data_IF_266604508130
#
_entry.id   IF_266604508130
#
_cell.length_a   1.000
_cell.length_b   1.000
_cell.length_c   1.000
_cell.angle_alpha   90.00
_cell.angle_beta   90.00
_cell.angle_gamma   90.00
#
_symmetry.space_group_name_H-M   'P 1'
#
loop_
_entity.id
_entity.type
_entity.pdbx_description
1 polymer ?
#
# COMPACT_ATOMS: atom_id res chain seq x y z
N UNK A 1 14.51 18.17 40.89
CA UNK A 1 14.43 17.95 39.61
C UNK A 1 12.78 17.39 38.90
N UNK A 2 12.45 18.30 38.47
CA UNK A 2 10.82 18.08 38.30
C UNK A 2 10.12 16.75 37.21
N UNK A 3 9.80 15.64 38.27
CA UNK A 3 9.28 14.85 37.50
C UNK A 3 8.50 15.07 36.12
N UNK A 4 6.96 15.59 36.32
CA UNK A 4 6.32 15.98 34.84
C UNK A 4 7.07 16.64 33.31
N UNK A 5 8.62 17.43 33.87
CA UNK A 5 9.13 17.42 32.57
C UNK A 5 9.87 16.19 32.36
N UNK A 6 10.09 15.72 33.22
CA UNK A 6 11.38 14.07 32.43
C UNK A 6 10.43 13.06 31.60
N UNK A 7 8.91 13.23 31.83
CA UNK A 7 8.28 12.43 31.24
C UNK A 7 7.60 13.10 29.92
N UNK A 8 7.39 13.95 29.75
CA UNK A 8 7.21 14.71 28.49
C UNK A 8 8.61 14.72 27.45
N UNK A 9 9.95 14.59 28.01
CA UNK A 9 10.90 14.31 27.21
C UNK A 9 11.08 13.15 26.72
N UNK A 10 10.78 12.06 27.64
CA UNK A 10 10.94 10.39 27.44
C UNK A 10 9.93 10.62 26.43
N UNK A 11 8.48 11.22 26.64
CA UNK A 11 8.16 10.92 25.37
C UNK A 11 8.26 11.34 23.92
N UNK A 12 8.38 12.33 23.73
CA UNK A 12 8.96 13.04 22.56
C UNK A 12 10.36 12.31 21.66
N UNK A 13 11.09 11.59 23.19
CA UNK A 13 12.20 10.89 22.58
C UNK A 13 11.73 9.66 21.73
N UNK A 14 10.74 8.78 22.33
CA UNK A 14 9.65 7.59 21.94
C UNK A 14 9.02 7.62 20.71
N UNK A 15 8.65 9.35 20.73
CA UNK A 15 7.63 9.31 19.47
C UNK A 15 9.13 9.57 18.52
N UNK A 16 9.68 10.67 18.57
CA UNK A 16 10.78 10.49 17.10
C UNK A 16 11.46 9.12 16.79
N UNK A 17 11.40 8.28 17.63
CA UNK A 17 11.93 6.64 17.84
C UNK A 17 10.57 6.08 16.87
N UNK A 18 9.46 6.39 17.05
CA UNK A 18 8.10 5.42 16.34
C UNK A 18 8.26 6.31 15.11
N UNK A 19 8.44 7.30 14.72
CA UNK A 19 7.63 7.87 13.65
C UNK A 19 8.55 8.52 12.83
N UNK A 20 9.77 8.62 12.64
CA UNK A 20 11.21 8.98 12.40
C UNK A 20 11.91 8.21 12.03
N UNK A 21 12.21 6.93 12.86
CA UNK A 21 13.26 6.15 12.65
C UNK A 21 14.17 6.01 12.62
N UNK A 22 14.99 6.96 13.94
CA UNK A 22 16.48 7.14 13.92
C UNK A 22 17.54 6.02 13.88
N UNK A 23 18.45 6.00 13.30
CA UNK A 23 19.29 5.00 13.22
C UNK A 23 20.38 5.08 14.17
N UNK A 24 20.57 6.39 15.12
CA UNK A 24 21.26 6.81 16.07
C UNK A 24 20.90 7.67 17.11
N UNK A 25 21.52 7.60 18.43
CA UNK A 25 21.23 8.54 19.23
C UNK A 25 21.63 10.13 19.28
N UNK A 26 22.46 10.36 18.56
CA UNK A 26 22.89 11.33 18.19
C UNK A 26 21.83 11.93 17.38
N UNK A 27 21.03 11.12 16.17
CA UNK A 27 20.33 11.57 15.45
C UNK A 27 18.88 12.31 16.27
N UNK A 28 18.56 11.23 17.42
CA UNK A 28 17.44 11.63 18.30
C UNK A 28 18.10 12.85 18.90
N UNK A 29 19.19 13.27 19.74
CA UNK A 29 19.44 14.04 20.30
C UNK A 29 19.21 15.51 19.51
N UNK A 30 19.87 15.65 18.76
CA UNK A 30 19.83 16.75 17.51
C UNK A 30 18.48 16.88 17.11
N UNK A 31 17.42 16.36 16.83
CA UNK A 31 16.03 16.14 16.25
C UNK A 31 15.21 17.24 17.72
N UNK A 32 15.18 16.75 19.19
CA UNK A 32 15.08 17.63 20.22
C UNK A 32 16.05 18.48 20.93
N UNK A 33 17.16 19.04 20.36
CA UNK A 33 17.65 20.19 20.76
C UNK A 33 18.19 19.79 22.42
N UNK A 34 18.21 17.91 22.47
CA UNK A 34 18.85 17.43 23.60
C UNK A 34 20.53 17.11 23.31
N UNK A 35 20.95 17.03 24.72
CA UNK A 35 22.58 16.32 24.78
C UNK A 35 22.12 14.51 24.55
N UNK A 36 23.39 14.17 23.63
CA UNK A 36 23.19 12.96 23.64
C UNK A 36 23.38 11.80 24.89
N UNK A 37 24.18 12.42 25.67
CA UNK A 37 23.89 11.74 27.72
C UNK A 37 22.89 11.92 27.92
N UNK A 38 22.30 12.69 27.81
CA UNK A 38 20.80 13.18 28.39
C UNK A 38 19.81 12.03 27.71
N UNK A 39 19.92 11.88 26.16
CA UNK A 39 19.27 11.17 26.15
C UNK A 39 19.56 9.66 25.81
N UNK A 40 20.72 9.13 26.22
CA UNK A 40 21.20 7.80 26.37
C UNK A 40 20.65 7.67 28.00
N UNK A 41 20.72 8.24 29.12
CA UNK A 41 20.30 8.29 30.45
C UNK A 41 18.72 7.97 30.54
N UNK A 42 18.14 8.65 29.05
CA UNK A 42 16.59 8.59 29.50
C UNK A 42 16.62 6.92 28.79
N UNK A 43 17.23 6.51 27.56
CA UNK A 43 16.87 5.23 27.08
C UNK A 43 17.74 4.13 28.10
N UNK A 44 18.25 4.29 29.06
CA UNK A 44 19.02 3.46 29.17
C UNK A 44 18.24 2.47 30.10
N UNK A 45 17.25 3.05 31.01
CA UNK A 45 16.30 2.21 31.49
C UNK A 45 15.66 1.22 30.57
N UNK A 46 14.85 1.74 29.75
CA UNK A 46 14.41 1.54 28.36
C UNK A 46 14.98 0.14 27.73
N UNK A 47 16.21 0.21 27.33
CA UNK A 47 17.09 -1.19 26.45
C UNK A 47 17.03 -2.08 27.75
N UNK A 48 17.23 -1.46 29.27
CA UNK A 48 17.54 -2.66 30.23
C UNK A 48 16.14 -3.37 30.42
N UNK A 49 15.19 -2.47 30.07
CA UNK A 49 13.62 -3.46 30.36
C UNK A 49 13.51 -4.27 28.68
N UNK A 50 14.38 -3.84 27.71
CA UNK A 50 14.24 -4.24 26.61
C UNK A 50 13.28 -3.82 25.46
N UNK A 51 12.69 -2.70 25.97
CA UNK A 51 11.29 -1.75 25.45
C UNK A 51 12.27 -1.00 24.32
N UNK A 52 13.42 -1.06 24.07
CA UNK A 52 14.22 -0.38 22.90
C UNK A 52 15.17 -1.12 22.80
N UNK A 53 15.62 -1.55 21.26
CA UNK A 53 16.32 -2.27 20.87
C UNK A 53 17.69 -1.96 20.50
N UNK A 54 19.00 -2.75 20.15
CA UNK A 54 20.33 -1.68 19.94
C UNK A 54 20.22 -1.39 18.31
N UNK A 55 19.19 -0.92 18.00
CA UNK A 55 18.85 -0.36 16.66
C UNK A 55 17.61 1.03 16.53
N UNK A 56 17.03 1.13 18.11
CA UNK A 56 15.89 1.55 18.46
C UNK A 56 14.89 1.32 17.89
N UNK A 57 14.72 0.27 17.36
CA UNK A 57 13.17 -0.49 17.28
C UNK A 57 12.61 -0.94 18.85
N UNK A 58 11.49 -0.29 19.10
CA UNK A 58 10.57 -0.57 19.53
C UNK A 58 9.90 -1.72 20.24
N UNK A 59 9.95 -2.25 20.78
CA UNK A 59 9.60 -3.63 21.26
C UNK A 59 8.19 -3.17 21.98
N UNK A 60 7.11 -3.50 21.19
CA UNK A 60 5.50 -3.01 21.65
C UNK A 60 4.86 -3.59 22.65
N UNK A 61 5.23 -4.67 23.02
CA UNK A 61 4.86 -5.68 24.01
C UNK A 61 5.17 -5.08 25.40
N UNK A 62 6.19 -4.63 25.53
CA UNK A 62 6.71 -3.83 26.41
C UNK A 62 6.49 -2.37 26.75
N UNK A 63 6.33 -1.58 25.08
CA UNK A 63 5.50 -0.21 25.47
C UNK A 63 4.05 -0.15 26.14
N UNK A 64 3.53 -1.31 25.69
CA UNK A 64 2.13 -1.07 25.93
C UNK A 64 1.96 -1.07 27.63
N UNK A 65 2.58 -2.19 27.97
CA UNK A 65 2.96 -2.36 29.84
C UNK A 65 3.35 -0.75 30.23
N UNK A 66 4.33 -0.19 29.44
CA UNK A 66 4.42 0.80 29.99
C UNK A 66 3.79 2.39 29.67
N UNK A 67 3.04 2.12 28.51
CA UNK A 67 1.92 3.22 28.40
C UNK A 67 0.56 2.95 29.17
N UNK A 68 0.42 1.85 29.93
CA UNK A 68 -0.95 1.47 30.97
C UNK A 68 -0.20 2.23 31.94
N UNK A 69 0.87 2.62 32.27
CA UNK A 69 1.47 3.38 33.53
C UNK A 69 1.32 4.95 33.41
N UNK A 70 0.90 5.48 32.53
CA UNK A 70 0.56 6.66 32.21
C UNK A 70 -0.55 7.20 31.78
N UNK A 71 -1.58 6.10 32.40
CA UNK A 71 -2.83 6.96 32.73
C UNK A 71 -3.63 7.51 31.39
N UNK A 72 -3.22 6.83 30.00
CA UNK A 72 -4.20 7.06 28.87
C UNK A 72 -5.51 6.26 28.93
N UNK A 73 -6.28 7.11 29.08
CA UNK A 73 -7.96 6.42 28.70
C UNK A 73 -8.06 5.35 27.58
N UNK A 74 -9.02 4.70 27.67
CA UNK A 74 -8.88 3.41 26.41
C UNK A 74 -9.81 4.23 25.84
N UNK A 75 -9.18 4.53 24.53
CA UNK A 75 -10.26 5.65 23.31
C UNK A 75 -10.01 4.12 22.62
N UNK A 76 -11.41 3.70 22.31
CA UNK A 76 -12.37 2.77 21.48
C UNK A 76 -11.23 1.36 21.03
N UNK A 77 -11.33 0.26 21.54
CA UNK A 77 -11.14 -1.06 21.14
C UNK A 77 -10.32 -1.42 19.84
N UNK A 78 -9.15 -0.11 19.88
CA UNK A 78 -7.88 -0.63 18.97
C UNK A 78 -6.74 -1.14 19.65
N UNK A 79 -6.39 -2.76 19.19
CA UNK A 79 -5.08 -2.89 19.83
C UNK A 79 -3.94 -2.08 19.65
N UNK A 80 -2.99 -1.73 20.11
CA UNK A 80 -1.95 -0.29 19.66
C UNK A 80 -1.58 -1.02 18.35
N UNK A 81 -0.75 -2.73 18.40
CA UNK A 81 -0.18 -3.18 17.00
C UNK A 81 -1.31 -3.06 15.82
N UNK A 82 -2.33 -3.22 16.26
CA UNK A 82 -3.52 -2.81 14.94
C UNK A 82 -3.35 -1.70 14.30
N UNK A 83 -3.60 -0.63 15.34
CA UNK A 83 -3.36 0.83 14.71
C UNK A 83 -2.34 0.92 13.81
N UNK A 84 -0.98 0.73 14.51
CA UNK A 84 0.19 0.60 13.19
C UNK A 84 0.14 0.25 12.46
N UNK A 85 -0.48 -1.30 12.25
CA UNK A 85 -0.21 -1.55 10.80
C UNK A 85 -1.05 -0.81 9.67
N UNK A 86 -2.35 -0.46 10.77
CA UNK A 86 -3.15 0.52 9.48
C UNK A 86 -2.69 1.18 9.01
N UNK A 87 -1.90 2.22 9.72
CA UNK A 87 -1.02 3.26 9.29
C UNK A 87 0.06 2.79 8.48
N UNK A 88 0.83 1.36 8.49
CA UNK A 88 1.99 1.15 7.88
C UNK A 88 1.20 0.66 6.26
N UNK A 89 -0.12 0.75 6.54
CA UNK A 89 -1.06 0.05 5.36
C UNK A 89 -1.39 1.29 4.21
N UNK A 90 -1.52 2.54 5.06
CA UNK A 90 -1.83 3.66 4.48
C UNK A 90 -0.55 3.99 3.77
N UNK A 91 0.26 4.31 4.57
CA UNK A 91 2.18 4.66 3.76
C UNK A 91 2.17 3.88 2.79
N UNK A 92 2.07 2.44 3.07
CA UNK A 92 1.91 1.47 1.56
C UNK A 92 1.26 1.81 0.47
N UNK A 93 -0.01 2.39 0.75
CA UNK A 93 -1.03 2.81 -0.12
C UNK A 93 -1.02 4.15 -0.89
N UNK A 94 -0.27 5.23 0.01
CA UNK A 94 0.32 6.31 -0.94
C UNK A 94 1.73 6.01 -1.80
N UNK A 95 2.54 5.04 -1.05
CA UNK A 95 3.23 5.10 -1.75
C UNK A 95 3.04 4.02 -3.78
N UNK A 96 2.26 3.41 -3.51
CA UNK A 96 1.81 2.76 -4.48
C UNK A 96 0.89 3.28 -5.40
N UNK A 97 -0.17 4.20 -5.14
CA UNK A 97 -0.60 5.55 -5.61
C UNK A 97 0.43 6.42 -6.23
N UNK A 98 1.53 6.93 -5.80
CA UNK A 98 2.54 7.79 -6.16
C UNK A 98 3.48 7.03 -6.95
N UNK A 99 3.77 5.56 -6.88
CA UNK A 99 4.44 4.33 -8.15
C UNK A 99 3.27 4.60 -9.27
N UNK A 100 1.91 4.48 -9.15
CA UNK A 100 1.07 4.49 -10.49
C UNK A 100 0.81 5.86 -11.04
N UNK A 101 1.10 7.04 -10.43
CA UNK A 101 0.81 8.47 -11.09
C UNK A 101 1.84 8.17 -12.12
N UNK A 102 3.17 7.83 -11.18
CA UNK A 102 4.69 8.30 -11.87
C UNK A 102 4.14 7.12 -13.11
N UNK A 103 4.59 5.95 -12.84
CA UNK A 103 4.17 4.96 -14.42
C UNK A 103 3.56 5.68 -15.27
N UNK A 104 2.29 6.07 -15.08
CA UNK A 104 1.68 6.19 -15.79
C UNK A 104 1.99 7.90 -16.97
N UNK A 105 2.41 9.03 -15.83
CA UNK A 105 2.87 9.91 -16.59
C UNK A 105 4.18 9.79 -16.90
N UNK A 106 5.37 8.63 -16.89
CA UNK A 106 5.91 8.24 -17.91
C UNK A 106 5.92 7.85 -18.85
N UNK A 107 4.99 6.94 -18.95
CA UNK A 107 3.78 6.36 -20.56
C UNK A 107 3.18 7.56 -21.34
N UNK A 108 2.67 8.15 -20.51
CA UNK A 108 2.11 9.76 -21.42
C UNK A 108 3.33 10.86 -22.07
N UNK A 109 4.62 10.60 -21.35
CA UNK A 109 5.65 10.82 -22.17
C UNK A 109 6.26 10.62 -22.82
N UNK A 110 6.67 9.26 -22.66
CA UNK A 110 7.56 8.21 -23.45
C UNK A 110 8.77 8.70 -22.47
N UNK A 111 8.88 8.55 -21.02
CA UNK A 111 9.88 8.87 -20.22
C UNK A 111 10.77 8.09 -19.69
N UNK A 112 11.59 7.71 -20.40
CA UNK A 112 12.52 6.18 -19.97
C UNK A 112 12.74 6.09 -18.24
N UNK A 113 13.52 7.40 -18.44
CA UNK A 113 14.30 8.14 -16.75
C UNK A 113 13.07 7.54 -15.77
N UNK A 114 11.82 8.43 -15.96
CA UNK A 114 11.15 8.60 -15.09
C UNK A 114 10.01 6.65 -15.01
N UNK A 115 10.16 6.61 -16.01
CA UNK A 115 10.20 4.39 -16.00
C UNK A 115 10.71 4.05 -14.92
N UNK A 116 11.67 4.53 -15.24
CA UNK A 116 13.09 3.71 -14.34
C UNK A 116 12.76 3.96 -12.48
N UNK A 117 12.66 5.13 -12.75
CA UNK A 117 12.17 5.83 -11.53
C UNK A 117 11.30 5.18 -10.38
N UNK A 118 10.08 4.61 -11.58
CA UNK A 118 8.72 4.26 -11.19
C UNK A 118 9.08 2.90 -11.05
N UNK A 119 9.59 2.40 -11.45
CA UNK A 119 10.11 0.81 -11.28
C UNK A 119 11.32 0.42 -9.93
N UNK A 120 11.84 1.41 -9.93
CA UNK A 120 12.60 1.44 -8.31
C UNK A 120 11.81 1.88 -7.31
N UNK A 121 10.81 2.57 -7.07
CA UNK A 121 9.47 2.36 -6.39
C UNK A 121 8.49 1.12 -5.62
N UNK A 122 8.42 0.14 -6.91
CA UNK A 122 8.26 -0.97 -6.58
C UNK A 122 9.42 -1.73 -5.43
N UNK A 123 10.39 -2.05 -5.40
CA UNK A 123 11.36 -2.30 -4.61
C UNK A 123 10.79 -2.08 -2.96
N UNK A 124 10.40 -0.79 -3.02
CA UNK A 124 10.29 0.14 -1.77
C UNK A 124 8.82 -0.87 -1.03
N UNK A 125 7.85 -0.48 -2.17
CA UNK A 125 6.15 -1.14 -2.23
C UNK A 125 6.36 -2.83 -2.22
N UNK A 126 7.77 -3.79 -1.85
CA UNK A 126 7.92 -5.17 -1.86
C UNK A 126 8.61 -5.23 -0.57
N UNK A 127 9.23 -4.08 0.02
CA UNK A 127 9.65 -3.79 1.18
C UNK A 127 9.06 -3.24 2.43
N UNK A 128 7.66 -2.73 1.72
CA UNK A 128 6.90 -2.35 2.61
C UNK A 128 5.88 -3.51 2.78
N UNK A 129 5.45 -4.20 2.14
CA UNK A 129 4.67 -5.31 2.36
C UNK A 129 5.56 -6.48 3.37
N UNK A 130 6.82 -6.88 3.36
CA UNK A 130 7.68 -7.69 4.16
C UNK A 130 7.49 -7.14 5.44
N UNK A 131 7.37 -6.59 5.50
CA UNK A 131 7.59 -5.07 7.19
C UNK A 131 5.86 -5.27 7.52
N UNK A 132 4.85 -5.27 6.92
CA UNK A 132 3.45 -5.43 7.12
C UNK A 132 3.31 -6.49 7.88
N UNK A 133 3.95 -7.64 6.63
CA UNK A 133 3.72 -9.00 7.03
C UNK A 133 4.36 -9.44 8.30
N UNK A 134 6.02 -8.99 8.50
CA UNK A 134 6.37 -9.16 10.05
C UNK A 134 6.19 -8.66 11.32
N UNK A 135 5.16 -7.62 10.71
CA UNK A 135 4.05 -6.54 11.96
C UNK A 135 2.97 -7.92 12.34
N UNK A 136 2.63 -8.12 11.29
CA UNK A 136 1.31 -9.07 11.28
C UNK A 136 1.53 -10.19 11.93
N UNK A 137 2.34 -11.22 11.87
CA UNK A 137 2.91 -12.37 12.27
C UNK A 137 3.81 -12.45 13.66
N UNK A 138 3.87 -10.74 14.30
CA UNK A 138 4.56 -10.29 15.62
C UNK A 138 3.72 -10.30 16.64
N UNK A 139 2.24 -9.44 15.85
CA UNK A 139 1.13 -9.09 16.90
C UNK A 139 0.37 -10.64 17.41
N UNK A 140 0.25 -11.40 16.01
CA UNK A 140 -0.20 -12.73 16.41
C UNK A 140 0.24 -13.31 17.33
N UNK A 141 1.86 -13.44 16.82
CA UNK A 141 2.73 -14.52 17.95
C UNK A 141 2.03 -13.84 19.10
N UNK A 142 1.74 -12.67 19.94
CA UNK A 142 1.73 -11.93 21.09
C UNK A 142 -0.05 -12.14 21.81
N UNK A 143 -0.76 -12.01 20.77
CA UNK A 143 -1.80 -12.62 21.88
C UNK A 143 -2.60 -13.26 20.65
N UNK A 144 -2.86 -14.77 20.43
CA UNK A 144 -3.27 -16.00 19.78
C UNK A 144 -4.97 -15.75 19.78
N UNK A 145 -5.58 -15.26 20.88
CA UNK A 145 -7.03 -16.02 21.59
C UNK A 145 -8.29 -14.97 20.99
N UNK A 146 -7.89 -13.65 20.67
CA UNK A 146 -9.05 -13.41 20.31
C UNK A 146 -8.95 -12.49 18.45
N UNK A 147 -8.40 -12.18 18.46
CA UNK A 147 -8.09 -11.22 17.33
C UNK A 147 -7.51 -11.67 15.95
N UNK A 148 -6.71 -12.78 16.00
CA UNK A 148 -5.75 -14.01 14.91
C UNK A 148 -6.69 -13.78 13.48
N UNK A 149 -7.92 -13.84 13.19
CA UNK A 149 -8.73 -13.98 12.01
C UNK A 149 -8.61 -12.43 11.65
N UNK A 150 -8.58 -11.54 12.08
CA UNK A 150 -8.73 -10.00 11.92
C UNK A 150 -7.40 -9.30 11.51
N UNK A 151 -6.08 -9.71 12.60
CA UNK A 151 -4.72 -9.37 12.45
C UNK A 151 -4.54 -10.13 10.76
N UNK A 152 -4.70 -11.36 10.73
CA UNK A 152 -4.19 -11.72 9.41
C UNK A 152 -4.50 -11.15 7.93
N UNK A 153 -6.08 -9.96 8.26
CA UNK A 153 -6.73 -9.84 7.09
C UNK A 153 -5.07 -8.44 6.37
N UNK A 154 -4.69 -7.59 7.50
CA UNK A 154 -4.01 -6.91 7.48
C UNK A 154 -2.86 -7.03 6.28
N UNK A 155 -2.31 -8.45 6.20
CA UNK A 155 -1.17 -9.40 5.56
C UNK A 155 -1.89 -9.66 4.47
N UNK A 156 -2.97 -9.94 4.32
CA UNK A 156 -4.19 -9.89 2.77
C UNK A 156 -3.79 -8.69 2.12
N UNK A 157 -4.32 -7.66 2.84
CA UNK A 157 -4.39 -6.32 1.96
C UNK A 157 -2.79 -5.76 1.84
N UNK A 158 -2.08 -5.94 2.57
CA UNK A 158 -0.86 -5.35 1.91
C UNK A 158 -0.79 -6.58 0.92
N UNK A 159 -0.38 -7.76 1.08
CA UNK A 159 -0.58 -8.67 -0.46
C UNK A 159 -1.05 -7.65 -1.92
N UNK A 160 -2.45 -7.42 -1.52
CA UNK A 160 -3.52 -6.69 -2.75
C UNK A 160 -2.21 -5.55 -3.16
N UNK A 161 -2.11 -4.91 -2.50
CA UNK A 161 -1.24 -3.30 -2.55
C UNK A 161 -0.20 -3.75 -3.51
N UNK A 162 0.71 -4.85 -2.81
CA UNK A 162 1.67 -5.29 -3.71
C UNK A 162 1.32 -5.73 -5.38
N UNK A 163 0.61 -6.43 -5.35
CA UNK A 163 -0.37 -7.03 -6.33
C UNK A 163 -0.32 -5.72 -7.50
N UNK A 164 -0.99 -4.63 -7.14
CA UNK A 164 -1.88 -3.77 -7.90
C UNK A 164 0.11 -2.82 -7.89
N UNK A 165 1.24 -2.83 -7.42
CA UNK A 165 2.37 -2.48 -7.94
C UNK A 165 2.87 -2.84 -9.07
N UNK A 166 2.64 -4.17 -8.76
CA UNK A 166 3.38 -5.25 -10.00
C UNK A 166 2.71 -4.98 -11.05
N UNK A 167 1.36 -4.56 -10.85
CA UNK A 167 0.73 -4.38 -12.40
C UNK A 167 0.91 -2.79 -12.78
N UNK A 168 1.40 -2.01 -11.95
CA UNK A 168 1.69 -0.90 -12.13
C UNK A 168 3.05 -0.92 -12.69
N UNK A 169 3.77 -1.64 -12.40
CA UNK A 169 5.43 -1.68 -13.19
C UNK A 169 5.13 -2.19 -14.05
N UNK A 170 4.59 -3.06 -14.95
CA UNK A 170 3.84 -3.21 -16.20
C UNK A 170 3.84 -2.25 -17.53
N UNK A 171 3.35 -1.16 -16.29
CA UNK A 171 3.13 0.41 -17.30
C UNK A 171 3.91 0.98 -17.71
N UNK A 172 5.36 0.86 -16.66
CA UNK A 172 6.67 1.70 -16.60
C UNK A 172 7.35 0.69 -17.83
N UNK A 173 7.23 -0.73 -17.61
CA UNK A 173 8.21 -1.37 -18.22
C UNK A 173 7.37 -1.01 -19.84
N UNK A 174 6.49 -1.12 -20.22
CA UNK A 174 5.96 -0.36 -21.70
C UNK A 174 6.48 0.10 -22.28
N UNK A 175 6.98 1.18 -21.33
CA UNK A 175 7.65 2.18 -21.99
C UNK A 175 9.04 2.01 -21.85
N UNK A 176 9.75 1.70 -21.54
CA UNK A 176 11.34 0.70 -21.66
C UNK A 176 10.86 -0.23 -23.25
N UNK A 177 10.00 -0.77 -23.18
CA UNK A 177 10.08 -2.15 -24.28
C UNK A 177 9.62 -1.72 -25.37
N UNK A 178 8.28 -0.73 -24.93
CA UNK A 178 7.84 0.09 -26.34
C UNK A 178 8.86 0.81 -27.52
N UNK A 179 8.63 0.22 -28.85
CA UNK A 179 9.20 1.17 -29.93
C UNK A 179 7.90 2.10 -30.59
N UNK A 180 7.09 2.18 -30.48
CA UNK A 180 5.74 3.10 -30.79
C UNK A 180 4.99 3.85 -29.82
N UNK A 181 4.36 5.12 -30.68
CA UNK A 181 3.65 5.36 -29.59
C UNK A 181 2.32 5.23 -29.84
N UNK A 182 1.39 4.90 -28.68
CA UNK A 182 0.21 4.37 -28.73
C UNK A 182 -0.64 5.80 -29.56
N UNK A 183 -1.26 5.31 -30.45
CA UNK A 183 -2.42 6.24 -30.98
C UNK A 183 -3.27 6.86 -30.34
N UNK A 184 -4.07 7.80 -30.50
CA UNK A 184 -4.68 9.26 -29.77
C UNK A 184 -5.86 8.80 -29.25
N UNK A 185 -6.93 7.33 -30.27
CA UNK A 185 -8.04 7.08 -29.58
C UNK A 185 -7.64 6.18 -28.08
N UNK A 186 -6.84 5.10 -28.79
CA UNK A 186 -6.48 4.58 -27.77
C UNK A 186 -5.69 4.89 -26.09
N UNK A 187 -4.88 5.87 -26.95
CA UNK A 187 -4.21 6.79 -25.35
C UNK A 187 -5.61 7.44 -24.73
N UNK A 188 -6.50 8.18 -25.54
CA UNK A 188 -7.60 8.06 -24.26
C UNK A 188 -8.55 7.13 -23.85
N UNK A 189 -8.52 5.95 -24.34
CA UNK A 189 -9.21 4.78 -23.62
C UNK A 189 -8.12 4.57 -22.29
N UNK A 190 -6.95 4.79 -22.36
CA UNK A 190 -6.19 4.62 -21.88
C UNK A 190 -5.78 5.52 -20.58
N UNK A 191 -6.00 6.77 -20.67
CA UNK A 191 -6.38 7.67 -19.61
C UNK A 191 -7.62 7.51 -19.05
N UNK A 192 -8.80 6.79 -19.24
CA UNK A 192 -9.94 6.59 -18.76
C UNK A 192 -9.82 5.56 -18.12
N UNK A 193 -8.98 4.50 -18.01
CA UNK A 193 -8.64 3.82 -17.33
C UNK A 193 -7.54 4.01 -16.35
N UNK A 194 -6.75 4.39 -16.34
CA UNK A 194 -5.62 4.79 -15.29
C UNK A 194 -6.39 6.23 -14.42
N UNK A 195 -7.12 6.63 -14.61
CA UNK A 195 -8.36 7.64 -13.96
C UNK A 195 -9.44 6.35 -13.01
N UNK A 196 -10.01 5.55 -13.72
CA UNK A 196 -10.71 4.72 -13.17
C UNK A 196 -10.46 3.50 -12.11
N UNK A 197 -9.44 3.19 -12.81
CA UNK A 197 -8.32 2.50 -11.63
C UNK A 197 -7.69 2.49 -10.36
N UNK A 198 -7.70 4.04 -10.94
CA UNK A 198 -6.70 4.85 -9.62
C UNK A 198 -7.89 5.71 -8.62
N UNK A 199 -9.31 5.27 -8.72
CA UNK A 199 -10.16 5.87 -7.98
C UNK A 199 -10.37 4.57 -7.14
N UNK A 200 -10.28 3.32 -8.01
CA UNK A 200 -10.62 2.31 -7.17
C UNK A 200 -9.98 1.86 -6.33
N UNK A 201 -8.46 1.76 -6.67
CA UNK A 201 -7.43 1.43 -5.53
C UNK A 201 -7.25 2.64 -4.01
N UNK A 202 -8.25 3.97 -4.20
CA UNK A 202 -8.02 4.70 -3.34
C UNK A 202 -9.11 4.69 -2.89
N UNK A 203 -10.67 4.48 -3.40
CA UNK A 203 -11.83 3.76 -2.51
C UNK A 203 -11.35 2.81 -1.75
N UNK A 204 -10.88 1.68 -2.46
CA UNK A 204 -10.49 -0.21 -1.59
C UNK A 204 -9.96 0.70 -0.67
N UNK A 205 -9.03 1.48 -0.65
CA UNK A 205 -8.55 1.60 0.35
C UNK A 205 -8.80 2.39 1.62
N UNK A 206 -9.91 3.48 0.92
CA UNK A 206 -10.67 4.48 2.22
C UNK A 206 -11.72 3.30 2.79
N UNK A 207 -12.07 2.31 1.80
CA UNK A 207 -13.41 1.27 2.50
C UNK A 207 -12.62 0.63 3.90
N UNK A 208 -11.30 0.27 3.34
CA UNK A 208 -10.93 -1.08 4.47
C UNK A 208 -9.98 0.15 6.10
N UNK A 209 -9.76 1.41 5.75
CA UNK A 209 -8.89 1.84 6.71
C UNK A 209 -10.13 2.95 7.87
N UNK A 210 -10.78 3.09 6.91
CA UNK A 210 -12.11 4.28 7.48
C UNK A 210 -13.23 3.65 7.57
N UNK A 211 -13.30 2.45 7.93
CA UNK A 211 -14.85 1.65 7.79
C UNK A 211 -15.65 2.38 6.90
N UNK A 212 -15.53 2.81 5.57
CA UNK A 212 -16.06 3.87 4.16
C UNK A 212 -16.85 2.61 3.75
N UNK A 213 -17.67 1.59 4.53
CA UNK A 213 -18.06 0.55 2.82
C UNK A 213 -19.34 1.04 1.94
N UNK A 214 -19.51 2.41 2.30
CA UNK A 214 -20.55 2.80 1.29
C UNK A 214 -19.95 2.92 -0.08
N UNK A 215 -18.53 3.36 -0.16
CA UNK A 215 -18.10 3.23 -1.77
C UNK A 215 -18.24 1.63 -2.62
N UNK A 216 -18.46 0.69 -1.88
CA UNK A 216 -18.30 -0.54 -2.53
C UNK A 216 -19.61 -0.77 -4.31
N UNK A 217 -20.57 0.04 -4.01
CA UNK A 217 -21.52 0.08 -4.97
C UNK A 217 -21.14 0.93 -6.53
N UNK A 218 -20.37 2.02 -5.69
CA UNK A 218 -19.30 2.71 -6.44
C UNK A 218 -18.19 2.02 -7.35
N UNK A 219 -17.15 1.04 -6.41
CA UNK A 219 -16.59 0.64 -7.09
C UNK A 219 -16.76 -0.99 -7.99
N UNK A 220 -18.00 -1.74 -8.03
CA UNK A 220 -18.49 -2.29 -8.51
C UNK A 220 -19.08 -1.66 -10.21
N UNK A 221 -19.68 -0.45 -9.90
CA UNK A 221 -19.89 0.93 -11.02
C UNK A 221 -18.38 0.53 -11.94
N UNK A 222 -17.26 1.35 -11.25
CA UNK A 222 -16.17 1.65 -11.94
C UNK A 222 -15.60 0.32 -12.43
N UNK A 223 -15.91 -1.09 -11.74
CA UNK A 223 -15.40 -2.30 -12.38
C UNK A 223 -15.98 -2.94 -13.86
N UNK A 224 -17.32 -2.72 -13.66
CA UNK A 224 -18.04 -2.75 -14.91
C UNK A 224 -17.58 -1.84 -16.19
N UNK A 225 -17.04 -0.41 -15.75
CA UNK A 225 -16.50 0.47 -16.87
C UNK A 225 -14.72 0.02 -17.20
N UNK A 226 -14.23 -0.73 -16.34
CA UNK A 226 -13.15 -1.06 -16.67
C UNK A 226 -12.73 -2.12 -17.80
N UNK A 227 -14.38 -2.95 -17.40
CA UNK A 227 -14.20 -3.85 -18.48
C UNK A 227 -14.65 -3.41 -19.63
N UNK A 228 -15.57 -2.28 -19.60
CA UNK A 228 -16.13 -2.43 -20.94
C UNK A 228 -14.75 -1.45 -21.94
N UNK A 229 -14.22 -0.63 -20.60
CA UNK A 229 -12.57 -0.15 -21.50
C UNK A 229 -11.60 -0.81 -21.88
N UNK A 230 -11.23 -2.08 -21.52
CA UNK A 230 -10.81 -3.36 -21.83
C UNK A 230 -11.17 -3.85 -22.89
N UNK A 231 -12.36 -4.16 -23.19
CA UNK A 231 -12.85 -4.43 -24.51
C UNK A 231 -12.85 -3.30 -25.35
N UNK A 232 -13.23 -2.73 -25.37
CA UNK A 232 -12.69 -1.19 -26.34
C UNK A 232 -11.14 -1.37 -27.16
N UNK A 233 -10.18 -0.92 -25.50
CA UNK A 233 -9.10 -1.22 -25.57
C UNK A 233 -8.39 -2.80 -26.70
N UNK A 234 -8.49 -3.77 -26.35
CA UNK A 234 -8.60 -4.88 -27.22
C UNK A 234 -8.82 -4.90 -28.41
N UNK A 235 -10.68 -4.26 -28.82
CA UNK A 235 -10.73 -4.74 -29.92
C UNK A 235 -9.90 -3.29 -31.41
N UNK A 236 -9.03 -2.56 -30.14
CA UNK A 236 -8.57 -1.74 -31.23
C UNK A 236 -7.29 -2.59 -30.96
N UNK A 237 -6.75 -2.84 -30.47
CA UNK A 237 -5.27 -3.46 -30.76
C UNK A 237 -5.77 -4.68 -32.07
N UNK A 238 -7.10 -5.18 -31.88
CA UNK A 238 -7.06 -6.12 -32.70
C UNK A 238 -7.22 -6.02 -34.54
N UNK A 239 -7.59 -4.26 -34.39
CA UNK A 239 -7.80 -4.06 -35.73
C UNK A 239 -6.26 -3.58 -36.23
N UNK A 240 -5.67 -2.94 -35.42
CA UNK A 240 -4.40 -2.31 -35.94
C UNK A 240 -3.69 -3.58 -36.23
N UNK A 241 -3.78 -4.47 -35.49
CA UNK A 241 -3.15 -5.98 -35.94
C UNK A 241 -3.81 -6.60 -36.93
N UNK A 242 -4.38 -6.15 -37.54
CA UNK A 242 -5.08 -7.21 -39.02
C UNK A 242 -4.58 -6.07 -40.07
N UNK A 243 -4.43 -4.45 -39.34
CA UNK A 243 -4.36 -3.72 -40.81
C UNK A 243 -3.03 -3.27 -40.99
N UNK A 244 -1.58 -3.65 -40.35
CA UNK A 244 -0.25 -3.55 -39.75
C UNK A 244 0.18 -4.48 -40.62
N UNK A 245 1.63 -4.71 -41.23
CA UNK A 245 2.92 -5.18 -41.50
C UNK A 245 3.17 -5.63 -40.15
N UNK A 246 2.98 -7.07 -39.62
CA UNK A 246 3.84 -7.61 -39.07
C UNK A 246 5.01 -8.05 -39.18
N UNK A 247 5.83 -7.57 -37.93
CA UNK A 247 7.14 -7.90 -38.10
C UNK A 247 7.57 -8.21 -36.28
N UNK A 248 8.75 -8.36 -36.34
CA UNK A 248 9.26 -8.84 -34.31
C UNK A 248 8.56 -7.65 -33.28
N UNK A 249 8.56 -6.41 -34.15
CA UNK A 249 8.74 -5.17 -33.29
C UNK A 249 7.48 -4.68 -32.58
N UNK A 250 6.66 -5.03 -34.32
CA UNK A 250 4.87 -4.45 -33.98
C UNK A 250 4.35 -5.90 -33.04
N UNK A 251 4.50 -6.63 -33.58
CA UNK A 251 4.21 -7.78 -32.72
C UNK A 251 4.68 -7.62 -30.91
N UNK A 252 5.83 -7.17 -30.71
CA UNK A 252 6.00 -7.06 -29.25
C UNK A 252 5.34 -5.90 -28.62
N UNK A 253 5.43 -4.80 -29.51
CA UNK A 253 4.52 -3.51 -29.01
C UNK A 253 3.15 -4.07 -28.90
N UNK A 254 1.93 -4.87 -29.32
CA UNK A 254 1.07 -5.27 -29.50
C UNK A 254 0.92 -6.04 -28.26
N UNK A 255 1.54 -7.16 -28.14
CA UNK A 255 1.87 -7.89 -26.62
C UNK A 255 2.63 -7.18 -25.33
N UNK A 256 3.10 -6.17 -24.78
CA UNK A 256 3.14 -5.23 -24.64
C UNK A 256 1.99 -3.94 -23.88
N UNK A 257 1.46 -3.83 -25.21
CA UNK A 257 0.80 -2.98 -24.89
C UNK A 257 -0.80 -3.77 -24.22
N UNK A 258 -1.28 -5.14 -24.87
CA UNK A 258 -2.16 -5.75 -24.32
C UNK A 258 -1.97 -5.73 -22.35
N UNK A 259 -0.89 -6.19 -22.72
CA UNK A 259 -0.19 -6.35 -20.88
C UNK A 259 -0.77 -5.09 -20.09
N UNK A 260 -0.39 -3.77 -20.95
CA UNK A 260 -0.70 -2.54 -19.70
C UNK A 260 -2.30 -2.79 -19.79
N UNK A 261 -3.41 -3.17 -20.97
CA UNK A 261 -4.72 -2.54 -20.67
C UNK A 261 -4.79 -3.85 -20.13
N UNK A 262 -4.26 -5.20 -19.62
CA UNK A 262 -4.91 -6.02 -18.63
C UNK A 262 -4.52 -5.76 -16.94
N UNK A 263 -3.56 -5.25 -16.82
CA UNK A 263 -2.77 -4.31 -15.70
C UNK A 263 -3.99 -3.83 -15.07
N UNK A 264 -4.55 -2.47 -15.98
CA UNK A 264 -5.62 -1.48 -15.14
C UNK A 264 -6.78 -2.40 -14.91
N UNK A 265 -7.27 -3.73 -15.71
CA UNK A 265 -8.20 -4.58 -15.74
C UNK A 265 -7.67 -5.60 -14.06
N UNK A 266 -6.83 -5.88 -14.14
CA UNK A 266 -6.31 -6.41 -12.74
C UNK A 266 -5.76 -5.26 -11.58
N UNK A 267 -5.74 -4.27 -11.90
CA UNK A 267 -5.62 -3.63 -10.19
C UNK A 267 -7.63 -3.27 -10.29
N UNK A 268 -7.66 -3.22 -11.13
CA UNK A 268 -9.83 -3.12 -10.80
C UNK A 268 -10.23 -4.21 -10.06
N UNK A 269 -10.01 -5.36 -10.53
CA UNK A 269 -10.52 -6.89 -9.61
C UNK A 269 -9.68 -6.56 -8.64
N UNK A 270 -8.42 -6.24 -8.29
CA UNK A 270 -7.66 -6.53 -6.88
C UNK A 270 -8.37 -5.45 -5.84
N UNK A 271 -8.97 -4.27 -6.64
CA UNK A 271 -9.20 -3.33 -5.61
C UNK A 271 -11.16 -3.52 -5.25
N UNK A 272 -11.41 -4.58 -5.71
CA UNK A 272 -12.60 -5.29 -5.56
C UNK A 272 -12.24 -6.11 -4.24
N UNK A 273 -11.36 -7.05 -4.34
CA UNK A 273 -10.79 -7.64 -3.39
C UNK A 273 -10.65 -7.40 -2.04
N UNK A 274 -10.15 -6.22 -2.36
CA UNK A 274 -9.94 -5.47 -0.78
C UNK A 274 -11.10 -5.01 -0.25
N UNK A 275 -12.19 -4.37 -0.95
CA UNK A 275 -13.29 -3.87 -0.45
C UNK A 275 -14.15 -4.85 0.33
N UNK A 276 -14.19 -6.09 -0.60
CA UNK A 276 -14.56 -7.30 -0.12
C UNK A 276 -14.10 -7.93 1.57
N UNK A 277 -13.23 -7.56 1.27
CA UNK A 277 -12.05 -7.66 2.76
C UNK A 277 -12.37 -6.99 3.36
N UNK A 278 -12.78 -5.46 3.13
CA UNK A 278 -12.71 -4.93 4.32
C UNK A 278 -14.41 -5.06 4.88
N UNK A 279 -15.57 -5.27 3.93
CA UNK A 279 -16.90 -6.05 4.37
C UNK A 279 -16.99 -7.19 5.47
N UNK A 280 -15.78 -7.91 4.91
CA UNK A 280 -15.20 -9.14 5.88
C UNK A 280 -15.05 -8.87 7.35
N UNK A 281 -13.86 -7.73 7.24
CA UNK A 281 -13.17 -7.61 8.25
C UNK A 281 -14.20 -6.40 9.17
N UNK A 282 -14.75 -5.80 9.09
CA UNK A 282 -15.82 -4.58 9.35
C UNK A 282 -17.53 -5.29 9.84
N UNK A 283 -17.95 -6.29 8.81
CA UNK A 283 -19.25 -6.51 9.06
C UNK A 283 -19.66 -8.45 9.28
N UNK A 284 -18.42 -8.64 9.23
CA UNK A 284 -18.16 -10.19 8.82
C UNK A 284 -19.22 -10.65 8.11
N UNK A 285 -19.44 -9.74 6.77
CA UNK A 285 -19.79 -10.39 5.58
C UNK A 285 -18.92 -11.14 4.89
N UNK A 286 -18.90 -12.65 4.48
CA UNK A 286 -18.25 -13.73 4.17
C UNK A 286 -18.30 -13.32 2.66
N UNK A 287 -16.81 -13.21 2.49
CA UNK A 287 -16.54 -13.33 0.64
C UNK A 287 -17.30 -14.25 -0.09
N UNK A 288 -17.82 -13.62 -1.61
CA UNK A 288 -18.83 -14.62 -2.20
C UNK A 288 -17.70 -15.23 -3.00
N UNK A 289 -17.84 -16.34 -2.90
CA UNK A 289 -17.08 -17.93 -3.54
C UNK A 289 -17.74 -18.22 -4.68
N UNK A 290 -19.06 -17.65 -5.06
CA UNK A 290 -18.98 -17.39 -6.64
C UNK A 290 -18.24 -17.21 -7.64
N UNK A 291 -17.89 -17.52 -8.70
CA UNK A 291 -16.63 -16.87 -9.98
C UNK A 291 -17.15 -15.83 -10.28
N UNK A 292 -16.32 -14.91 -10.60
CA UNK A 292 -16.86 -14.01 -10.75
C UNK A 292 -17.66 -13.89 -12.85
N UNK A 293 -17.29 -14.84 -13.39
CA UNK A 293 -17.72 -15.27 -14.39
C UNK A 293 -19.21 -15.57 -13.84
N UNK A 294 -19.82 -16.03 -13.25
CA UNK A 294 -21.16 -16.55 -12.43
C UNK A 294 -21.77 -15.59 -11.60
N UNK A 295 -21.44 -14.46 -11.65
CA UNK A 295 -21.98 -13.63 -10.17
C UNK A 295 -22.50 -12.45 -11.50
N UNK A 296 -22.39 -12.16 -12.82
CA UNK A 296 -22.92 -11.22 -13.93
C UNK A 296 -24.02 -12.10 -14.81
N UNK A 297 -24.50 -13.02 -14.64
CA UNK A 297 -25.50 -13.70 -15.35
C UNK A 297 -27.28 -13.79 -14.09
#
# INVERSE_FOLDING_TARGET
>A
MNIKGKNNTLKAVLDVILYENPSTQDEIAEKLGLTRRYVTKLLQPLVKRGVVKRAYILDLKKFDEFSEMFDEEPTSREHAGTFLIKEMLKNMAEQVCSQFDMSFDAFLKYDEEMANEALKLDFVTNNMHEKIRASVDTVISINPYSEFSKTMVFGEIAFDLERIADHTAQIANFVLSGCYEVDEEMLDTLKSMFKTSRKMVNYSMKAFLNEELDYKDKIMDYEERIHELQKKALNNIALQMADDDMDKDRSTYYLSLSRVVKSFERIGDISVEIVDTAGEFYRNIPRTTTPERFRRQ
#
